data_IF_724696237791
#
_entry.id   IF_724696237791
#
_cell.length_a   1.000
_cell.length_b   1.000
_cell.length_c   1.000
_cell.angle_alpha   90.00
_cell.angle_beta   90.00
_cell.angle_gamma   90.00
#
_symmetry.space_group_name_H-M   'P 1'
#
loop_
_entity.id
_entity.type
_entity.pdbx_description
1 polymer ?
#
# COMPACT_ATOMS: atom_id res chain seq x y z
N UNK A 1 -19.25 -8.08 -3.22
CA UNK A 1 -18.12 -8.16 -3.32
C UNK A 1 -18.01 -9.68 -4.52
N UNK A 2 -16.98 -9.29 -5.41
CA UNK A 2 -16.77 -10.04 -6.66
C UNK A 2 -16.03 -11.38 -6.43
N UNK A 3 -16.25 -12.25 -6.79
CA UNK A 3 -15.24 -13.62 -6.50
C UNK A 3 -13.81 -13.65 -6.74
N UNK A 4 -13.33 -12.73 -7.95
CA UNK A 4 -11.67 -12.53 -7.85
C UNK A 4 -11.52 -11.40 -6.30
N UNK A 5 -12.22 -10.64 -6.12
CA UNK A 5 -12.05 -9.71 -4.92
C UNK A 5 -11.98 -10.27 -3.52
N UNK A 6 -12.68 -11.23 -3.59
CA UNK A 6 -12.61 -12.44 -2.40
C UNK A 6 -11.31 -12.75 -2.04
N UNK A 7 -10.59 -13.45 -3.96
CA UNK A 7 -9.54 -14.28 -3.51
C UNK A 7 -8.74 -13.51 -3.69
N UNK A 8 -8.73 -12.49 -3.96
CA UNK A 8 -7.42 -11.24 -3.59
C UNK A 8 -7.45 -10.58 -2.02
N UNK A 9 -8.25 -10.74 -1.24
CA UNK A 9 -8.36 -11.05 0.32
C UNK A 9 -7.99 -11.62 0.61
N UNK A 10 -8.22 -13.12 0.30
CA UNK A 10 -8.09 -14.60 0.87
C UNK A 10 -6.38 -14.63 0.95
N UNK A 11 -5.97 -14.19 -0.56
CA UNK A 11 -4.33 -14.68 -0.60
C UNK A 11 -3.63 -13.58 -0.16
N UNK A 12 -4.24 -12.34 -0.14
CA UNK A 12 -3.20 -11.48 0.16
C UNK A 12 -3.02 -11.66 1.73
N UNK A 13 -4.22 -11.91 2.88
CA UNK A 13 -4.39 -12.19 3.83
C UNK A 13 -3.21 -13.61 4.45
N UNK A 14 -3.56 -14.28 3.62
CA UNK A 14 -2.69 -15.53 3.71
C UNK A 14 -0.96 -15.39 3.15
N UNK A 15 -0.60 -14.19 2.77
CA UNK A 15 0.62 -14.27 2.23
C UNK A 15 1.21 -12.69 3.08
N UNK A 16 0.50 -12.11 4.29
CA UNK A 16 1.46 -10.93 4.88
C UNK A 16 2.55 -11.63 5.15
N UNK A 17 3.26 -12.63 6.16
CA UNK A 17 4.37 -13.08 6.14
C UNK A 17 5.41 -12.87 4.91
N UNK A 18 5.36 -13.45 3.48
CA UNK A 18 5.66 -12.93 2.51
C UNK A 18 5.72 -12.18 2.21
N UNK A 19 4.89 -11.11 1.83
CA UNK A 19 4.69 -10.04 1.76
C UNK A 19 6.09 -9.37 2.76
N UNK A 20 5.99 -8.90 4.02
CA UNK A 20 6.96 -8.74 4.74
C UNK A 20 8.60 -9.01 4.57
N UNK A 21 8.81 -10.19 4.27
CA UNK A 21 9.73 -10.19 4.14
C UNK A 21 10.43 -10.01 2.46
N UNK A 22 9.29 -10.24 1.95
CA UNK A 22 10.08 -9.52 0.49
C UNK A 22 10.20 -8.04 -0.06
N UNK A 23 9.18 -7.17 1.14
CA UNK A 23 9.59 -5.74 1.35
C UNK A 23 10.95 -5.69 2.15
N UNK A 24 11.55 -6.11 2.92
CA UNK A 24 12.39 -6.35 3.70
C UNK A 24 13.99 -6.74 2.75
N UNK A 25 13.86 -7.77 2.03
CA UNK A 25 14.33 -8.56 1.12
C UNK A 25 14.96 -7.24 0.08
N UNK A 26 13.76 -6.37 -0.32
CA UNK A 26 14.11 -5.80 -1.36
C UNK A 26 14.62 -4.20 -1.08
N UNK A 27 13.97 -3.63 0.27
CA UNK A 27 14.69 -2.51 0.85
C UNK A 27 16.27 -2.50 1.06
N UNK A 28 16.48 -3.86 1.53
CA UNK A 28 17.92 -4.11 2.26
C UNK A 28 19.31 -3.68 1.38
N UNK A 29 18.07 -4.00 -0.12
CA UNK A 29 18.99 -4.26 -1.67
C UNK A 29 18.58 -2.74 -2.35
N UNK A 30 17.95 -1.76 -1.79
CA UNK A 30 17.84 -0.41 -2.62
C UNK A 30 18.42 0.74 -1.38
N UNK A 31 19.78 1.57 -1.89
CA UNK A 31 19.56 2.26 -0.99
C UNK A 31 19.02 3.71 -1.36
N UNK A 32 17.75 3.75 -2.23
CA UNK A 32 17.30 4.91 -2.23
C UNK A 32 15.77 4.50 -1.25
N UNK A 33 15.84 3.42 -0.76
CA UNK A 33 15.00 3.01 -0.27
C UNK A 33 14.92 3.05 1.64
N UNK A 34 16.09 3.21 2.03
CA UNK A 34 16.88 2.70 3.08
C UNK A 34 16.16 3.59 4.49
N UNK A 35 14.90 2.84 5.20
CA UNK A 35 14.37 3.07 5.90
C UNK A 35 14.14 2.15 6.69
N UNK A 36 14.44 2.39 7.64
CA UNK A 36 14.79 1.82 8.69
C UNK A 36 12.92 0.74 9.57
N UNK A 37 12.48 0.54 8.77
CA UNK A 37 10.94 -0.21 9.28
C UNK A 37 11.66 -1.35 9.89
N UNK A 38 10.86 -1.92 11.27
CA UNK A 38 10.62 -3.48 11.74
C UNK A 38 9.87 -4.25 11.38
N UNK A 39 10.09 -5.47 10.92
CA UNK A 39 8.57 -5.95 10.94
C UNK A 39 7.75 -6.23 11.22
N UNK A 40 7.40 -5.65 12.65
CA UNK A 40 6.14 -4.77 12.91
C UNK A 40 5.39 -3.95 12.17
N UNK A 41 6.50 -3.35 11.53
CA UNK A 41 6.04 -2.20 10.87
C UNK A 41 5.03 -2.25 9.89
N UNK A 42 5.99 -3.12 9.01
CA UNK A 42 5.71 -3.73 7.44
C UNK A 42 4.54 -4.36 8.04
N UNK A 43 4.59 -5.09 8.96
CA UNK A 43 3.67 -6.15 9.46
C UNK A 43 1.88 -5.37 9.22
N UNK A 44 2.04 -4.18 9.97
CA UNK A 44 0.65 -3.02 10.23
C UNK A 44 0.49 -2.66 9.41
N UNK A 45 1.45 -2.16 7.96
CA UNK A 45 1.35 -1.71 6.78
C UNK A 45 0.35 -2.48 6.02
N UNK A 46 0.88 -3.67 5.85
CA UNK A 46 0.34 -4.95 5.17
C UNK A 46 -1.16 -4.87 5.02
N UNK A 47 -1.39 -5.19 7.12
CA UNK A 47 -2.63 -5.05 7.62
C UNK A 47 -3.63 -3.77 7.16
N UNK A 48 -2.63 -2.49 7.08
CA UNK A 48 -3.74 -1.37 6.94
C UNK A 48 -4.05 -1.12 5.18
N UNK A 49 -3.30 -2.01 4.63
CA UNK A 49 -3.29 -1.98 2.91
C UNK A 49 -4.53 -2.87 2.62
N UNK A 50 -4.40 -4.23 3.45
CA UNK A 50 -5.53 -4.73 3.26
C UNK A 50 -6.50 -4.66 3.95
N UNK A 51 -6.94 -3.32 5.48
CA UNK A 51 -8.43 -3.07 5.57
C UNK A 51 -8.98 -2.26 4.56
N UNK A 52 -8.01 -1.39 3.94
CA UNK A 52 -8.31 0.07 3.26
C UNK A 52 -9.00 -0.69 1.07
N UNK A 53 -8.48 -1.99 1.13
CA UNK A 53 -8.87 -2.41 0.16
C UNK A 53 -10.20 -3.18 0.31
N UNK A 54 -9.81 -4.02 1.38
CA UNK A 54 -11.75 -4.21 1.93
C UNK A 54 -12.80 -3.41 2.07
N UNK A 55 -12.64 -2.40 2.66
CA UNK A 55 -13.76 -1.95 2.95
C UNK A 55 -13.95 -0.96 1.45
N UNK A 56 -13.12 -0.61 0.50
CA UNK A 56 -13.30 -0.26 -0.84
C UNK A 56 -14.03 -1.51 -1.90
N UNK A 57 -13.52 -2.93 -1.47
CA UNK A 57 -14.14 -3.68 -2.48
C UNK A 57 -15.65 -4.59 -1.69
N UNK A 58 -16.04 -4.32 -0.67
CA UNK A 58 -17.13 -4.48 0.35
C UNK A 58 -18.10 -2.99 -0.21
N UNK A 59 -18.18 -1.92 -0.61
CA UNK A 59 -18.99 -1.20 -1.01
C UNK A 59 -18.53 -0.20 0.87
N UNK A 60 -18.07 -0.03 1.74
CA UNK A 60 -18.01 0.35 2.78
C UNK A 60 -17.52 1.80 2.68
N UNK A 61 -18.19 2.22 3.88
CA UNK A 61 -17.33 3.67 4.16
C UNK A 61 -15.51 3.63 3.78
N UNK A 62 -15.01 4.41 3.60
CA UNK A 62 -13.38 4.19 3.36
C UNK A 62 -12.96 4.58 4.65
N UNK A 63 -13.07 4.78 5.81
CA UNK A 63 -12.61 4.76 7.31
C UNK A 63 -11.20 4.36 7.61
N UNK A 64 -10.83 3.85 7.23
CA UNK A 64 -9.37 2.74 6.90
C UNK A 64 -8.89 3.93 6.01
N UNK A 65 -9.14 4.21 5.07
CA UNK A 65 -8.34 4.86 3.59
C UNK A 65 -8.30 6.23 4.49
N UNK A 66 -9.54 6.75 4.93
CA UNK A 66 -9.64 8.19 4.89
C UNK A 66 -8.61 8.24 6.49
N UNK A 67 -8.85 7.84 7.45
CA UNK A 67 -8.09 7.86 8.56
C UNK A 67 -6.14 8.02 8.49
N UNK A 68 -6.45 6.80 7.21
CA UNK A 68 -4.40 7.07 7.18
C UNK A 68 -4.32 8.11 6.51
N UNK A 69 -5.19 8.42 5.31
CA UNK A 69 -4.42 9.59 4.91
C UNK A 69 -4.63 11.02 5.54
N UNK A 70 -5.73 11.56 6.53
CA UNK A 70 -5.95 12.35 7.01
C UNK A 70 -4.86 12.87 8.64
N UNK A 71 -4.23 11.20 8.83
CA UNK A 71 -4.05 11.74 10.10
C UNK A 71 -2.13 11.10 10.60
N UNK A 72 -1.86 9.58 8.74
CA UNK A 72 -0.71 9.39 9.06
C UNK A 72 0.39 9.59 7.95
N UNK A 73 0.04 10.11 7.10
CA UNK A 73 0.70 11.06 5.82
C UNK A 73 0.79 12.61 6.10
N UNK A 74 -0.10 13.64 6.79
CA UNK A 74 0.45 14.53 7.14
C UNK A 74 1.78 14.27 8.50
N UNK A 75 1.79 13.15 9.36
CA UNK A 75 2.28 12.78 10.45
C UNK A 75 3.78 12.89 9.87
N UNK A 76 4.04 12.25 8.68
CA UNK A 76 5.11 11.80 7.94
C UNK A 76 5.57 13.15 7.66
N UNK A 77 5.27 13.83 6.75
CA UNK A 77 5.65 15.01 6.45
C UNK A 77 5.85 15.55 7.73
N UNK A 78 5.37 16.18 8.28
CA UNK A 78 6.22 16.90 9.35
C UNK A 78 7.30 16.61 10.42
N UNK A 79 7.42 15.12 10.19
CA UNK A 79 8.69 14.76 10.69
C UNK A 79 10.17 14.43 9.92
N UNK A 80 9.73 15.30 8.83
CA UNK A 80 10.87 15.29 7.78
C UNK A 80 10.87 14.71 6.56
N UNK A 81 9.72 14.03 6.20
CA UNK A 81 9.86 12.78 5.20
C UNK A 81 9.39 13.65 3.84
N UNK A 82 9.84 13.05 2.89
CA UNK A 82 9.97 14.06 1.32
C UNK A 82 8.64 13.33 0.64
N UNK A 83 7.77 14.12 -0.01
CA UNK A 83 6.63 13.64 -0.75
C UNK A 83 7.53 12.73 -2.05
N UNK A 84 8.44 13.35 -2.94
CA UNK A 84 9.18 12.42 -3.80
C UNK A 84 9.70 11.31 -3.13
N UNK A 85 10.27 10.73 -1.46
CA UNK A 85 10.40 9.69 -1.11
C UNK A 85 9.33 8.60 -0.82
N UNK A 86 8.20 9.59 -0.75
CA UNK A 86 6.95 8.90 -0.72
C UNK A 86 6.57 8.15 -1.70
N UNK A 87 6.42 8.91 -2.80
CA UNK A 87 5.87 8.73 -4.28
C UNK A 87 6.93 7.26 -4.47
N UNK A 88 8.43 7.46 -4.48
CA UNK A 88 8.96 6.51 -4.75
C UNK A 88 8.57 5.12 -3.93
N UNK A 89 8.73 5.09 -2.76
CA UNK A 89 8.47 4.21 -1.25
C UNK A 89 6.90 3.28 -1.87
N UNK A 90 5.82 4.05 -2.13
CA UNK A 90 4.45 3.46 -2.52
C UNK A 90 4.55 3.07 -4.12
N UNK A 91 5.01 3.86 -5.18
CA UNK A 91 5.53 2.66 -6.29
C UNK A 91 6.18 1.53 -6.14
N UNK A 92 7.19 1.68 -5.35
CA UNK A 92 8.20 0.25 -5.12
C UNK A 92 7.52 -0.61 -4.50
N UNK A 93 6.71 -0.52 -3.54
CA UNK A 93 5.60 -1.40 -2.63
C UNK A 93 4.41 -1.57 -3.62
N UNK A 94 3.93 -0.71 -4.58
CA UNK A 94 3.11 -1.66 -5.78
C UNK A 94 3.90 -2.73 -6.84
N UNK A 95 4.86 -2.41 -6.76
CA UNK A 95 5.96 -3.32 -7.88
C UNK A 95 6.34 -5.01 -7.03
N UNK A 96 6.27 -4.79 -5.59
CA UNK A 96 6.37 -5.97 -4.66
C UNK A 96 4.86 -6.54 -4.75
N UNK A 97 3.96 -6.04 -4.37
CA UNK A 97 2.79 -6.49 -4.24
C UNK A 97 2.29 -6.97 -5.10
N UNK A 98 2.38 -6.53 -6.60
CA UNK A 98 2.06 -6.83 -7.69
C UNK A 98 2.57 -8.11 -8.43
N UNK A 99 4.04 -8.09 -7.70
CA UNK A 99 4.82 -9.28 -7.79
C UNK A 99 4.73 -10.92 -6.97
N UNK A 100 4.11 -10.49 -5.87
CA UNK A 100 4.02 -11.35 -4.69
C UNK A 100 2.48 -12.08 -5.06
N UNK A 101 1.58 -10.56 -4.92
CA UNK A 101 -0.04 -11.49 -4.58
C UNK A 101 -0.74 -12.07 -5.96
N UNK A 102 -0.03 -11.03 -7.04
CA UNK A 102 -1.00 -11.84 -8.44
C UNK A 102 -0.82 -13.41 -9.14
N UNK A 103 0.78 -13.74 -8.83
CA UNK A 103 1.06 -14.74 -9.55
C UNK A 103 0.51 -15.89 -8.67
N UNK A 104 -0.18 -15.19 -7.30
CA UNK A 104 -0.77 -16.37 -6.40
C UNK A 104 -2.35 -16.56 -6.89
N UNK A 105 -2.91 -15.69 -7.36
CA UNK A 105 -4.02 -15.71 -7.90
C UNK A 105 -3.85 -17.08 -9.07
N UNK A 106 -5.54 -17.77 -9.09
CA UNK A 106 -5.96 -18.64 -10.00
C UNK A 106 -6.22 -17.74 -11.50
N UNK A 107 -5.64 -18.35 -12.47
CA UNK A 107 -5.96 -18.23 -13.77
C UNK A 107 -7.22 -17.24 -14.15
N UNK A 108 -8.44 -17.68 -13.73
CA UNK A 108 -9.29 -17.10 -13.79
C UNK A 108 -9.56 -15.20 -13.50
N UNK A 109 -8.84 -15.43 -11.91
CA UNK A 109 -8.97 -14.68 -11.78
C UNK A 109 -7.61 -13.45 -11.35
N UNK A 110 -6.74 -13.78 -12.40
CA UNK A 110 -5.46 -13.00 -12.24
C UNK A 110 -5.37 -11.91 -12.37
N UNK A 111 -5.73 -11.45 -13.89
CA UNK A 111 -5.85 -10.35 -14.93
C UNK A 111 -6.98 -9.05 -14.15
N UNK A 112 -8.03 -9.23 -13.45
CA UNK A 112 -9.28 -8.38 -12.84
C UNK A 112 -8.57 -8.25 -11.72
N UNK A 113 -7.62 -9.13 -10.49
CA UNK A 113 -7.23 -8.25 -9.68
C UNK A 113 -5.88 -7.66 -9.88
N UNK A 114 -4.71 -8.19 -11.01
CA UNK A 114 -3.84 -7.20 -11.30
C UNK A 114 -4.57 -5.61 -12.10
N UNK A 115 -5.37 -5.82 -12.89
CA UNK A 115 -6.10 -4.41 -13.47
C UNK A 115 -6.55 -3.59 -11.67
N UNK A 116 -7.00 -4.11 -10.62
CA UNK A 116 -7.88 -3.76 -9.64
C UNK A 116 -6.56 -3.26 -9.13
N UNK A 117 -5.69 -3.81 -8.48
CA UNK A 117 -4.50 -3.45 -8.04
C UNK A 117 -3.76 -2.22 -8.72
N UNK A 118 -3.23 -2.16 -9.93
CA UNK A 118 -2.63 -0.90 -10.50
C UNK A 118 -3.46 0.29 -10.35
N UNK A 119 -4.67 -0.28 -10.16
CA UNK A 119 -5.73 0.96 -10.57
C UNK A 119 -6.02 1.65 -9.05
N UNK A 120 -5.81 0.84 -8.14
CA UNK A 120 -5.90 0.83 -6.78
C UNK A 120 -4.47 2.19 -6.64
N UNK A 121 -3.20 1.31 -6.65
CA UNK A 121 -1.95 2.09 -6.06
C UNK A 121 -1.90 3.59 -6.94
N UNK A 122 -2.20 3.61 -8.42
CA UNK A 122 -2.75 4.85 -8.64
C UNK A 122 -3.21 6.06 -7.90
N UNK A 123 -4.52 5.41 -7.61
CA UNK A 123 -5.19 6.33 -7.03
C UNK A 123 -4.73 6.63 -5.46
N UNK A 124 -4.01 5.64 -4.22
CA UNK A 124 -3.78 6.04 -3.56
C UNK A 124 -2.19 6.46 -3.64
N UNK A 125 -1.35 6.33 -4.05
CA UNK A 125 -0.22 7.30 -4.67
C UNK A 125 -1.00 8.88 -5.19
N UNK A 126 -1.70 9.11 -5.83
CA UNK A 126 -1.80 10.63 -6.12
C UNK A 126 -2.84 11.02 -4.78
N UNK A 127 -3.44 10.28 -4.16
CA UNK A 127 -4.19 10.93 -3.01
C UNK A 127 -3.02 11.19 -1.47
N UNK A 128 -2.49 9.99 -1.57
CA UNK A 128 -1.08 10.29 -0.62
C UNK A 128 -0.40 11.57 -0.85
N UNK A 129 0.36 11.85 -2.16
CA UNK A 129 0.84 12.60 -2.83
C UNK A 129 0.02 14.49 -2.53
N UNK A 130 -0.64 14.72 -3.07
CA UNK A 130 -1.99 15.75 -2.61
C UNK A 130 -2.01 15.85 -1.14
N UNK A 131 -2.30 15.22 -0.64
CA UNK A 131 -2.26 15.30 1.26
C UNK A 131 -1.08 15.82 1.31
N UNK A 132 0.16 14.74 1.19
CA UNK A 132 1.60 15.45 1.71
C UNK A 132 2.19 16.54 1.32
N UNK A 133 1.28 17.13 -0.12
CA UNK A 133 2.01 18.45 -0.64
C UNK A 133 1.21 19.78 0.19
N UNK A 134 -0.19 19.24 0.41
CA UNK A 134 -1.04 20.28 1.57
C UNK A 134 -0.60 20.45 2.94
N UNK A 135 -0.11 19.00 3.38
CA UNK A 135 0.56 18.94 4.62
C UNK A 135 1.65 19.95 4.85
N UNK A 136 2.39 20.13 3.60
CA UNK A 136 3.78 20.97 3.49
C UNK A 136 3.98 21.87 3.69
N UNK A 137 2.54 22.83 3.02
CA UNK A 137 2.41 24.28 2.47
C UNK A 137 1.64 24.74 4.03
N UNK A 138 0.63 24.03 4.34
CA UNK A 138 0.80 24.46 5.93
C UNK A 138 1.70 24.54 7.26
N UNK A 139 2.55 23.55 6.75
CA UNK A 139 3.94 23.99 7.90
C UNK A 139 5.11 24.96 7.42
N UNK A 140 5.14 25.32 5.92
CA UNK A 140 5.58 26.25 5.93
C UNK A 140 5.19 27.86 6.10
#
# INVERSE_FOLDING_TARGET
>A
MQPWARELLDVWKSNIPRLVRTFQEKIATNAELALNYSDSDLEQFTHGLYAMMEEELDGRDRDAYLTYLQSVIPALVMQGESPVRLARALTFDAIVVQMVIVPLMSDQHRVAAADYLMNWWANYNADVIRVALDALKDAS
#
